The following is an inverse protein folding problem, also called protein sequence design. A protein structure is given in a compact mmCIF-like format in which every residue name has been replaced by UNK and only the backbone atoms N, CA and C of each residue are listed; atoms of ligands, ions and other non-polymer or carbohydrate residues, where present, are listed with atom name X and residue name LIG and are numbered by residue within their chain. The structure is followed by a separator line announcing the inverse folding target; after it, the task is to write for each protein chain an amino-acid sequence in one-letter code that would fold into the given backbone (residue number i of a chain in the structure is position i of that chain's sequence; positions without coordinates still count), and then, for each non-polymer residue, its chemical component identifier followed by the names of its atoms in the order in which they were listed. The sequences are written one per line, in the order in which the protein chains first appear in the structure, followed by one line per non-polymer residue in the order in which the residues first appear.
data_IF_995529157586
#
_entry.id   IF_995529157586
#
_cell.length_a   1.000
_cell.length_b   1.000
_cell.length_c   1.000
_cell.angle_alpha   90.00
_cell.angle_beta   90.00
_cell.angle_gamma   90.00
#
_symmetry.space_group_name_H-M   'P 1'
#
loop_
_entity.id
_entity.type
_entity.pdbx_description
1 polymer ?
#
# COMPACT_ATOMS: atom_id res chain seq x y z
N UNK A 1 21.52 26.82 -1.92
CA UNK A 1 20.43 25.97 -2.32
C UNK A 1 19.93 25.20 -0.78
N UNK A 2 19.35 25.26 -0.19
CA UNK A 2 18.76 23.92 0.93
C UNK A 2 18.35 22.70 -0.06
N UNK A 3 18.91 21.66 -0.53
CA UNK A 3 18.47 20.88 -1.18
C UNK A 3 17.39 20.19 -0.31
N UNK A 4 15.98 20.20 -0.36
CA UNK A 4 15.24 19.68 0.33
C UNK A 4 14.65 18.38 -0.02
N UNK A 5 15.56 17.48 0.73
CA UNK A 5 15.77 15.98 0.30
C UNK A 5 13.80 15.07 0.32
N UNK A 6 13.81 14.28 -0.01
CA UNK A 6 12.63 14.15 -0.21
C UNK A 6 11.26 14.88 0.13
N UNK A 7 11.07 15.58 -0.91
CA UNK A 7 10.31 16.79 -0.82
C UNK A 7 9.19 16.23 -1.21
N UNK A 8 7.73 16.24 -1.05
CA UNK A 8 6.76 16.50 -1.12
C UNK A 8 6.32 17.25 -1.77
N UNK A 9 6.70 18.42 -2.08
CA UNK A 9 5.72 20.01 -2.47
C UNK A 9 5.93 19.86 -4.02
N UNK A 10 4.23 19.66 -3.93
CA UNK A 10 3.55 20.20 -5.24
C UNK A 10 3.35 18.61 -6.14
N UNK A 11 3.20 17.47 -5.04
CA UNK A 11 2.78 16.19 -5.64
C UNK A 11 1.52 16.27 -5.11
N UNK A 12 0.87 15.63 -6.25
CA UNK A 12 -0.73 14.79 -5.63
C UNK A 12 -0.15 13.34 -5.34
N UNK A 13 -0.69 12.78 -4.18
CA UNK A 13 -0.60 11.41 -3.60
C UNK A 13 -1.91 10.80 -3.42
N UNK A 14 -2.32 9.82 -3.81
CA UNK A 14 -3.79 8.72 -3.30
C UNK A 14 -3.01 7.52 -2.82
N UNK A 15 -3.31 7.42 -1.31
CA UNK A 15 -2.97 6.25 -0.56
C UNK A 15 -4.48 5.50 -0.21
N UNK A 16 -4.69 3.92 -1.16
CA UNK A 16 -5.79 3.10 -0.54
C UNK A 16 -5.58 2.75 0.99
N UNK A 17 -6.67 2.66 1.45
CA UNK A 17 -6.40 1.88 2.98
C UNK A 17 -6.36 3.03 3.83
N UNK A 18 -6.27 4.39 3.35
CA UNK A 18 -5.56 5.19 4.09
C UNK A 18 -6.33 5.66 5.30
N UNK A 19 -7.22 5.38 5.92
CA UNK A 19 -8.33 5.92 6.87
C UNK A 19 -7.56 5.30 8.29
N UNK A 20 -6.75 4.00 7.99
CA UNK A 20 -6.23 3.61 9.72
C UNK A 20 -4.93 2.86 9.52
N UNK A 21 -4.13 2.75 10.38
CA UNK A 21 -2.77 1.90 10.33
C UNK A 21 -2.14 2.48 9.35
N UNK A 22 -1.45 1.37 8.67
CA UNK A 22 -0.16 1.77 7.64
C UNK A 22 -0.86 3.05 6.80
N UNK A 23 -1.96 3.25 5.97
CA UNK A 23 -2.37 4.15 5.06
C UNK A 23 -2.48 5.25 5.87
N UNK A 24 -3.02 5.34 6.91
CA UNK A 24 -3.08 6.74 8.16
C UNK A 24 -1.76 7.15 8.25
N UNK A 25 -0.54 6.43 8.76
CA UNK A 25 0.72 6.74 8.98
C UNK A 25 1.11 7.25 7.65
N UNK A 26 0.82 6.70 6.34
CA UNK A 26 1.61 7.15 4.93
C UNK A 26 1.23 8.21 4.81
N UNK A 27 -0.33 8.63 4.74
CA UNK A 27 -0.85 9.86 4.69
C UNK A 27 -0.51 10.88 4.84
N UNK A 28 -0.32 10.78 6.20
CA UNK A 28 0.65 12.11 7.62
C UNK A 28 1.71 11.99 6.68
N UNK A 29 2.38 10.94 6.74
CA UNK A 29 3.71 11.61 6.14
C UNK A 29 3.89 12.31 5.09
N UNK A 30 3.39 11.65 3.72
CA UNK A 30 3.42 12.69 2.70
C UNK A 30 2.90 13.79 2.87
N UNK A 31 1.67 14.23 3.59
CA UNK A 31 1.34 15.86 3.89
C UNK A 31 2.05 16.17 4.43
N UNK A 32 2.82 15.64 5.75
CA UNK A 32 3.96 16.31 6.15
C UNK A 32 4.73 16.69 5.35
N UNK A 33 5.19 16.10 4.43
CA UNK A 33 6.54 16.20 3.28
C UNK A 33 5.97 17.30 2.08
N UNK A 34 4.66 17.89 2.29
CA UNK A 34 4.27 18.81 1.34
C UNK A 34 3.45 18.35 0.04
N UNK A 35 3.17 17.06 0.44
CA UNK A 35 1.91 16.32 -0.85
C UNK A 35 0.44 16.76 -0.64
N UNK A 36 -0.03 17.18 -1.51
CA UNK A 36 -1.66 16.87 -1.63
C UNK A 36 -2.12 15.49 -1.75
N UNK A 37 -2.50 15.26 -0.12
CA UNK A 37 -3.03 13.81 -0.26
C UNK A 37 -4.75 13.23 -0.25
N UNK A 38 -4.97 12.67 -1.71
CA UNK A 38 -6.13 11.65 -1.54
C UNK A 38 -6.10 10.37 -0.63
N UNK A 39 -7.26 10.68 0.53
CA UNK A 39 -7.51 9.35 1.20
C UNK A 39 -8.49 8.22 1.08
N UNK A 40 -8.53 7.40 -0.40
CA UNK A 40 -9.14 6.83 -0.47
C UNK A 40 -9.29 5.14 0.59
N UNK A 41 -10.58 5.54 1.28
CA UNK A 41 -10.97 4.03 2.05
C UNK A 41 -12.88 4.07 1.46
N UNK A 42 -12.41 2.61 1.95
CA UNK A 42 -14.54 2.53 2.33
C UNK A 42 -15.05 3.05 3.31
N UNK A 43 -14.47 3.04 4.49
CA UNK A 43 -15.24 3.56 5.50
C UNK A 43 -14.94 5.40 5.43
N UNK A 44 -15.98 5.81 5.21
CA UNK A 44 -16.30 7.38 4.85
C UNK A 44 -15.95 8.32 5.99
N UNK A 45 -16.13 7.52 7.40
CA UNK A 45 -15.71 8.46 8.86
C UNK A 45 -14.30 8.59 8.91
N UNK A 46 -13.70 7.66 8.52
CA UNK A 46 -11.82 7.44 8.50
C UNK A 46 -11.16 8.13 7.21
N UNK A 47 -11.69 8.61 6.23
CA UNK A 47 -11.26 8.86 5.42
C UNK A 47 -11.55 10.46 5.34
N UNK A 48 -12.73 10.96 6.35
CA UNK A 48 -13.19 12.19 6.38
C UNK A 48 -12.08 13.08 7.35
N UNK A 49 -12.02 11.86 8.72
CA UNK A 49 -11.28 11.76 9.59
C UNK A 49 -9.95 12.35 9.18
N UNK A 50 -9.42 11.46 8.89
CA UNK A 50 -7.09 11.33 8.06
C UNK A 50 -7.47 12.51 7.25
N UNK A 51 -8.13 12.43 6.09
CA UNK A 51 -8.01 13.71 5.18
C UNK A 51 -8.14 15.41 5.93
N UNK A 52 -9.30 15.53 6.82
CA UNK A 52 -9.66 16.48 7.45
C UNK A 52 -7.96 17.07 7.97
N UNK A 53 -7.55 16.14 9.27
CA UNK A 53 -6.35 16.13 9.63
C UNK A 53 -4.80 16.29 9.27
N UNK A 54 -4.88 16.22 8.01
CA UNK A 54 -4.03 16.30 6.89
C UNK A 54 -4.20 18.27 6.04
N UNK A 55 -5.31 18.28 5.89
CA UNK A 55 -5.88 19.55 4.80
C UNK A 55 -5.71 18.24 3.59
N UNK A 56 -6.25 17.53 3.44
CA UNK A 56 -5.61 16.37 2.11
C UNK A 56 -7.57 16.07 1.32
N UNK A 57 -7.87 15.61 0.95
CA UNK A 57 -9.38 14.54 0.11
C UNK A 57 -9.70 13.35 0.56
N UNK A 58 -10.81 13.89 1.40
CA UNK A 58 -11.31 12.49 1.79
C UNK A 58 -12.06 11.40 -0.02
N UNK A 59 -11.49 10.57 -0.17
CA UNK A 59 -11.92 9.58 -1.61
C UNK A 59 -13.09 8.47 -1.00
N UNK A 60 -14.18 8.29 -0.88
CA UNK A 60 -14.98 7.37 -0.34
C UNK A 60 -14.98 6.62 -1.65
N UNK A 61 -15.06 5.18 -1.55
CA UNK A 61 -15.41 4.21 -2.53
C UNK A 61 -14.46 2.71 -2.25
N UNK A 62 -15.03 1.78 -3.15
CA UNK A 62 -14.83 0.13 -2.97
C UNK A 62 -13.55 0.42 -4.48
N UNK A 63 -12.61 -0.21 -3.78
CA UNK A 63 -11.33 0.08 -4.92
C UNK A 63 -11.71 -1.59 -6.08
N UNK A 64 -12.62 -2.54 -5.29
CA UNK A 64 -12.90 -3.08 -6.26
C UNK A 64 -13.74 -3.32 -7.97
N UNK A 65 -14.40 -1.73 -7.01
CA UNK A 65 -15.16 -0.85 -8.35
C UNK A 65 -14.68 0.04 -9.35
N UNK A 66 -14.46 0.03 -10.49
CA UNK A 66 -13.94 0.69 -11.51
C UNK A 66 -14.24 2.04 -11.36
N UNK A 67 -15.48 2.22 -11.29
CA UNK A 67 -16.51 3.42 -11.10
C UNK A 67 -16.32 4.34 -10.16
N UNK A 68 -15.91 3.53 -8.96
CA UNK A 68 -15.06 4.13 -7.74
C UNK A 68 -14.12 5.02 -7.49
N UNK A 69 -13.58 4.22 -8.39
CA UNK A 69 -11.62 4.56 -8.63
C UNK A 69 -12.11 5.84 -9.65
N UNK A 70 -12.44 5.53 -10.96
CA UNK A 70 -12.31 6.27 -11.48
C UNK A 70 -12.98 8.22 -10.95
N UNK A 71 -14.02 7.96 -10.37
CA UNK A 71 -14.75 9.40 -9.66
C UNK A 71 -13.31 9.88 -8.66
N UNK A 72 -12.99 8.51 -7.58
CA UNK A 72 -11.83 8.90 -7.07
C UNK A 72 -10.41 9.75 -7.38
N UNK A 73 -10.33 8.98 -8.38
CA UNK A 73 -8.86 9.98 -9.50
C UNK A 73 -9.32 10.86 -10.24
N UNK A 74 -10.74 11.40 -10.39
CA UNK A 74 -11.76 12.73 -11.23
C UNK A 74 -11.48 13.63 -9.61
N UNK A 75 -11.87 13.17 -8.51
CA UNK A 75 -12.13 14.43 -7.55
C UNK A 75 -10.73 14.66 -7.16
N UNK A 76 -9.82 14.32 -7.22
CA UNK A 76 -8.56 14.61 -6.80
C UNK A 76 -7.86 15.63 -7.69
N UNK A 77 -8.12 15.07 -8.82
CA UNK A 77 -7.61 15.58 -9.88
C UNK A 77 -8.16 16.70 -10.40
N UNK A 78 -9.47 16.89 -9.62
CA UNK A 78 -10.35 18.48 -10.19
C UNK A 78 -9.94 19.60 -8.98
N UNK A 79 -9.34 18.89 -7.27
CA UNK A 79 -8.91 19.20 -6.34
C UNK A 79 -7.76 20.06 -5.98
N UNK A 80 -6.64 18.98 -6.18
CA UNK A 80 -5.22 19.38 -6.45
C UNK A 80 -4.15 19.15 -7.99
N UNK A 81 -4.69 18.13 -8.78
CA UNK A 81 -4.40 18.25 -10.05
C UNK A 81 -3.92 16.60 -10.23
N UNK A 82 -3.51 16.23 -11.46
CA UNK A 82 -3.40 14.99 -11.52
C UNK A 82 -2.37 14.07 -10.49
N UNK A 83 -2.79 12.81 -10.08
CA UNK A 83 -2.22 11.62 -9.54
C UNK A 83 -0.48 11.26 -10.19
N UNK A 84 0.07 11.94 -9.04
CA UNK A 84 1.71 11.56 -9.37
C UNK A 84 2.44 10.16 -8.62
N UNK A 85 1.39 10.53 -7.20
CA UNK A 85 2.16 9.26 -6.43
C UNK A 85 0.96 8.10 -6.82
N UNK A 86 1.06 6.69 -6.17
CA UNK A 86 -0.13 5.77 -5.83
C UNK A 86 0.46 4.97 -4.95
N UNK A 87 -0.50 4.80 -3.38
CA UNK A 87 0.26 3.59 -2.68
C UNK A 87 -0.76 3.14 -2.56
N UNK A 88 -0.69 2.18 -3.16
CA UNK A 88 -1.55 0.53 -2.84
C UNK A 88 -1.39 0.08 -1.82
N UNK A 89 -2.09 0.19 -0.64
CA UNK A 89 -2.05 0.11 0.57
C UNK A 89 -3.33 -0.86 1.13
N UNK A 90 -4.43 -0.71 0.40
CA UNK A 90 -5.62 -1.40 1.14
C UNK A 90 -5.55 -2.94 1.11
N UNK A 91 -6.04 -3.55 1.96
CA UNK A 91 -5.84 -4.80 1.74
C UNK A 91 -6.12 -5.48 3.03
N UNK A 92 -6.61 -7.08 3.14
CA UNK A 92 -7.26 -7.71 3.88
C UNK A 92 -6.76 -9.50 4.37
N UNK A 93 -6.65 -9.77 5.30
CA UNK A 93 -6.05 -10.88 5.21
C UNK A 93 -6.85 -12.17 5.11
N UNK A 94 -8.45 -12.21 5.48
CA UNK A 94 -9.21 -13.28 5.12
C UNK A 94 -10.51 -12.49 5.20
N UNK A 95 -11.62 -13.72 4.62
CA UNK A 95 -12.94 -13.29 4.91
C UNK A 95 -13.23 -13.59 6.24
N UNK A 96 -14.24 -12.49 7.24
CA UNK A 96 -14.53 -12.54 8.39
C UNK A 96 -13.61 -13.17 9.19
N UNK A 97 -12.47 -12.99 9.25
CA UNK A 97 -11.73 -13.39 10.71
C UNK A 97 -10.48 -15.18 10.21
N UNK A 98 -11.36 -15.81 9.36
CA UNK A 98 -11.38 -16.95 8.63
C UNK A 98 -9.84 -17.29 8.34
N UNK A 99 -8.89 -17.47 9.46
CA UNK A 99 -8.01 -19.13 9.21
C UNK A 99 -7.83 -20.26 9.10
N UNK A 100 -7.57 -20.76 8.06
CA UNK A 100 -8.13 -22.37 8.11
C UNK A 100 -7.02 -22.94 7.44
N UNK A 101 -6.43 -24.02 7.47
CA UNK A 101 -5.57 -24.88 6.53
C UNK A 101 -6.30 -24.87 5.25
N UNK A 102 -5.46 -25.11 4.14
CA UNK A 102 -5.56 -25.14 2.92
C UNK A 102 -7.22 -25.84 2.24
N UNK A 103 -7.17 -27.01 2.64
CA UNK A 103 -7.59 -28.05 2.27
C UNK A 103 -9.22 -27.89 3.64
N UNK A 104 -9.10 -26.67 4.09
CA UNK A 104 -10.78 -26.57 4.61
C UNK A 104 -11.17 -25.43 4.06
N UNK A 105 -10.13 -24.07 3.54
CA UNK A 105 -10.60 -23.12 2.66
C UNK A 105 -11.63 -23.39 1.24
N UNK A 106 -12.49 -22.45 1.32
CA UNK A 106 -13.64 -22.20 0.23
C UNK A 106 -13.36 -21.03 -0.88
N UNK A 107 -13.96 -21.57 -1.75
CA UNK A 107 -13.48 -20.18 -2.84
C UNK A 107 -14.20 -19.32 -2.41
N UNK A 108 -15.32 -18.92 -1.84
CA UNK A 108 -15.49 -17.67 -1.81
C UNK A 108 -14.07 -16.57 -0.54
N UNK A 109 -13.48 -17.55 -0.10
CA UNK A 109 -12.40 -17.15 0.84
C UNK A 109 -11.26 -16.73 -0.07
N UNK A 110 -10.98 -17.40 -0.93
CA UNK A 110 -10.20 -16.82 -1.91
C UNK A 110 -10.15 -15.66 -3.11
N UNK A 111 -11.99 -16.38 -3.87
CA UNK A 111 -12.36 -14.76 -4.38
C UNK A 111 -12.45 -13.10 -3.69
N UNK A 112 -12.56 -13.76 -2.49
CA UNK A 112 -12.41 -12.18 -1.50
C UNK A 112 -11.40 -11.76 -1.64
N UNK A 113 -10.32 -12.04 -1.21
CA UNK A 113 -8.79 -12.14 -0.30
C UNK A 113 -8.34 -11.47 -2.03
N UNK A 114 -8.25 -12.50 -3.00
CA UNK A 114 -7.82 -12.08 -4.55
C UNK A 114 -8.46 -10.71 -4.85
N UNK A 115 -9.31 -10.48 -4.77
CA UNK A 115 -10.34 -9.45 -5.61
C UNK A 115 -9.73 -8.11 -4.87
N UNK A 116 -10.16 -7.61 -3.18
CA UNK A 116 -9.57 -6.91 -2.66
C UNK A 116 -7.73 -6.94 -3.63
N UNK A 117 -6.93 -7.57 -2.62
CA UNK A 117 -5.39 -7.42 -2.65
C UNK A 117 -4.59 -7.29 -3.77
N UNK A 118 -5.59 -7.92 -4.83
CA UNK A 118 -4.70 -8.18 -6.57
C UNK A 118 -5.45 -7.47 -7.12
N UNK A 119 -6.73 -7.61 -7.49
CA UNK A 119 -7.73 -7.17 -8.86
C UNK A 119 -8.06 -5.59 -8.71
N UNK A 120 -7.88 -5.42 -7.24
CA UNK A 120 -8.13 -3.65 -6.77
C UNK A 120 -6.93 -3.14 -6.90
N UNK A 121 -6.07 -3.12 -6.42
CA UNK A 121 -4.68 -2.72 -6.97
C UNK A 121 -4.82 -2.91 -8.29
N UNK A 122 -4.84 -3.68 -8.80
CA UNK A 122 -4.57 -3.91 -10.68
C UNK A 122 -5.59 -2.56 -11.40
N UNK A 123 -6.52 -2.33 -10.62
CA UNK A 123 -8.06 -1.59 -11.25
C UNK A 123 -7.05 -0.20 -10.60
N UNK A 124 -6.85 0.54 -9.60
CA UNK A 124 -6.34 1.66 -9.09
C UNK A 124 -5.09 1.76 -9.77
N UNK A 125 -3.93 0.97 -10.07
CA UNK A 125 -2.43 1.22 -11.10
C UNK A 125 -3.50 1.56 -12.50
N UNK A 126 -4.74 1.00 -12.94
CA UNK A 126 -5.16 1.70 -14.36
C UNK A 126 -5.66 2.80 -14.36
N UNK A 127 -6.14 3.17 -13.48
CA UNK A 127 -7.18 4.53 -13.23
C UNK A 127 -5.43 5.59 -13.32
N UNK A 128 -4.77 5.71 -12.60
CA UNK A 128 -3.77 6.58 -12.58
C UNK A 128 -2.73 6.42 -13.68
N UNK A 129 -2.62 5.11 -14.44
CA UNK A 129 -1.22 4.92 -15.10
C UNK A 129 -1.58 5.76 -16.65
N UNK A 130 -2.45 6.10 -17.09
CA UNK A 130 -3.06 6.71 -18.53
C UNK A 130 -2.55 8.10 -18.41
N UNK A 131 -2.43 8.83 -17.28
CA UNK A 131 -1.72 10.46 -17.12
C UNK A 131 -0.44 10.39 -16.56
N UNK A 132 -0.19 9.35 -15.89
CA UNK A 132 1.38 9.15 -15.73
C UNK A 132 2.10 8.85 -16.88
N UNK A 133 1.99 8.01 -17.88
CA UNK A 133 2.58 7.80 -18.97
C UNK A 133 2.26 9.57 -19.73
N UNK A 134 1.52 9.84 -19.77
CA UNK A 134 1.40 10.90 -20.87
C UNK A 134 2.04 11.96 -20.36
N UNK A 135 1.96 12.75 -18.77
CA UNK A 135 3.21 13.22 -18.13
C UNK A 135 4.44 12.69 -17.95
N UNK A 136 4.81 11.37 -18.49
CA UNK A 136 6.20 11.08 -18.25
C UNK A 136 6.55 11.17 -16.96
N UNK A 137 5.84 10.79 -15.65
CA UNK A 137 6.28 10.82 -14.35
C UNK A 137 5.06 9.99 -13.11
N UNK A 138 5.58 9.37 -12.60
CA UNK A 138 4.92 8.34 -11.33
C UNK A 138 5.83 7.92 -10.46
N UNK A 139 4.73 7.44 -9.55
CA UNK A 139 5.81 6.68 -8.04
C UNK A 139 4.28 5.82 -7.70
N UNK A 140 4.37 4.44 -7.90
CA UNK A 140 3.78 3.44 -7.76
C UNK A 140 4.29 2.45 -6.63
N UNK A 141 3.96 2.47 -5.23
CA UNK A 141 4.44 1.79 -3.71
C UNK A 141 3.24 1.17 -3.83
N UNK A 142 3.37 -0.35 -3.67
CA UNK A 142 2.43 -1.64 -2.70
C UNK A 142 2.78 -2.33 -2.30
N UNK A 143 2.09 -1.94 -1.21
CA UNK A 143 1.92 -2.85 0.18
C UNK A 143 1.74 -4.13 0.01
N UNK A 144 2.88 -5.17 -0.10
CA UNK A 144 2.96 -6.31 0.28
C UNK A 144 2.89 -6.85 1.64
N UNK A 145 3.48 -7.91 1.32
CA UNK A 145 4.02 -8.75 3.11
C UNK A 145 5.06 -9.79 2.98
N UNK A 146 5.81 -9.93 4.21
CA UNK A 146 6.61 -11.09 4.18
C UNK A 146 5.74 -12.35 4.16
N UNK A 147 5.03 -12.13 4.53
CA UNK A 147 3.82 -13.42 3.73
C UNK A 147 3.34 -13.93 2.41
N UNK A 148 3.98 -12.94 1.93
CA UNK A 148 4.04 -13.20 -0.10
C UNK A 148 5.35 -13.69 0.18
N UNK A 149 6.39 -13.83 0.43
CA UNK A 149 7.41 -14.45 0.16
C UNK A 149 8.00 -16.07 1.19
N UNK A 150 7.55 -15.22 2.36
CA UNK A 150 7.78 -16.96 2.81
C UNK A 150 6.40 -17.99 2.62
N UNK A 151 5.33 -17.93 2.91
CA UNK A 151 4.00 -18.44 3.25
C UNK A 151 3.68 -18.53 4.57
N UNK A 152 2.41 -17.84 4.91
CA UNK A 152 1.71 -18.48 6.39
C UNK A 152 0.78 -19.69 6.23
N UNK A 153 0.89 -20.63 7.39
CA UNK A 153 0.31 -22.07 7.50
C UNK A 153 -1.39 -20.66 7.94
N UNK A 154 -2.37 -21.38 7.41
CA UNK A 154 -3.75 -20.72 7.90
C UNK A 154 -4.57 -19.89 6.85
N UNK A 155 -3.57 -19.21 6.51
CA UNK A 155 -3.47 -17.90 5.05
C UNK A 155 -2.95 -17.88 3.83
N UNK A 156 -3.45 -19.19 3.77
CA UNK A 156 -3.20 -19.31 1.59
C UNK A 156 -3.40 -18.06 0.75
N UNK A 157 -4.91 -17.75 0.79
CA UNK A 157 -5.40 -16.85 -0.16
C UNK A 157 -4.73 -15.67 0.10
N UNK A 158 -4.35 -15.49 1.59
CA UNK A 158 -3.25 -14.00 1.78
C UNK A 158 -1.90 -14.14 1.08
N UNK A 159 -1.22 -15.23 1.45
CA UNK A 159 0.09 -15.23 1.47
C UNK A 159 0.63 -15.62 -0.47
N UNK A 160 -0.36 -15.82 -1.11
CA UNK A 160 -0.71 -15.87 -2.55
C UNK A 160 -0.78 -14.72 -2.90
N UNK A 161 -1.61 -13.64 -2.46
CA UNK A 161 -2.12 -12.48 -3.10
C UNK A 161 -0.65 -11.59 -2.82
N UNK A 162 -0.24 -11.74 -1.78
CA UNK A 162 0.78 -11.03 -1.20
C UNK A 162 1.94 -11.14 -2.62
N UNK A 163 2.31 -12.26 -2.61
CA UNK A 163 3.01 -12.77 -3.75
C UNK A 163 2.93 -12.46 -5.31
N UNK A 164 1.38 -12.65 -5.49
CA UNK A 164 1.26 -11.40 -6.72
C UNK A 164 0.92 -10.42 -6.60
N UNK A 165 1.02 -9.93 -5.64
CA UNK A 165 1.69 -8.19 -5.18
C UNK A 165 3.27 -8.01 -6.10
N UNK A 166 3.99 -8.63 -5.09
CA UNK A 166 4.89 -8.79 -5.72
C UNK A 166 5.58 -9.04 -7.34
N UNK A 167 4.87 -9.89 -7.63
CA UNK A 167 4.71 -10.28 -9.25
C UNK A 167 4.53 -9.09 -9.95
N UNK A 168 3.29 -8.85 -9.88
CA UNK A 168 2.95 -7.73 -10.25
C UNK A 168 3.60 -6.57 -10.32
N UNK A 169 4.23 -5.85 -9.13
CA UNK A 169 5.31 -4.95 -9.21
C UNK A 169 6.26 -5.15 -10.19
N UNK A 170 7.04 -6.36 -10.34
CA UNK A 170 7.85 -6.44 -11.73
C UNK A 170 7.56 -6.51 -12.69
N UNK A 171 6.54 -7.25 -13.07
CA UNK A 171 5.65 -6.83 -14.38
C UNK A 171 5.85 -5.51 -14.61
N UNK A 172 4.57 -4.95 -14.13
CA UNK A 172 4.72 -3.37 -14.02
C UNK A 172 5.63 -2.49 -14.39
N UNK A 173 6.81 -2.39 -12.97
CA UNK A 173 7.77 -2.08 -13.65
C UNK A 173 8.24 -2.30 -15.48
N UNK A 174 8.35 -3.02 -15.58
CA UNK A 174 9.43 -3.57 -16.84
C UNK A 174 8.56 -3.12 -18.20
N UNK A 175 7.03 -2.85 -17.91
CA UNK A 175 6.25 -2.43 -19.41
C UNK A 175 6.50 -0.94 -18.98
N UNK A 176 6.62 -0.04 -18.11
CA UNK A 176 7.15 0.95 -17.96
C UNK A 176 8.24 1.47 -18.40
N UNK A 177 9.54 0.99 -18.70
CA UNK A 177 10.41 1.48 -19.10
C UNK A 177 10.06 2.21 -20.19
N UNK A 178 11.16 3.27 -20.83
CA UNK A 178 10.80 4.34 -21.82
C UNK A 178 9.57 5.04 -21.72
N UNK A 179 8.74 4.79 -20.64
CA UNK A 179 7.21 5.50 -20.50
C UNK A 179 7.90 6.84 -19.67
N UNK A 180 8.58 7.13 -18.89
CA UNK A 180 8.31 8.01 -18.56
C UNK A 180 9.92 8.34 -17.37
N UNK A 181 10.26 8.60 -16.00
CA UNK A 181 10.39 8.62 -15.03
C UNK A 181 9.50 8.29 -13.81
N UNK A 182 8.93 7.01 -14.46
CA UNK A 182 7.91 6.35 -13.94
C UNK A 182 8.80 4.97 -12.95
N UNK A 183 8.21 4.87 -11.66
CA UNK A 183 9.19 3.82 -10.71
C UNK A 183 8.01 3.01 -10.03
N UNK A 184 8.21 1.77 -10.10
CA UNK A 184 6.95 1.20 -9.17
C UNK A 184 7.88 0.03 -8.50
N UNK A 185 7.69 0.05 -7.42
CA UNK A 185 8.28 -0.94 -5.99
C UNK A 185 6.93 -1.19 -4.81
N UNK A 186 7.16 -2.44 -4.08
CA UNK A 186 6.69 -2.84 -2.94
C UNK A 186 7.49 -2.78 -2.08
N UNK A 187 6.62 -2.86 -1.04
CA UNK A 187 7.53 -3.18 0.11
C UNK A 187 6.60 -4.13 1.05
N UNK A 188 7.32 -5.40 1.84
CA UNK A 188 7.12 -6.17 2.00
C UNK A 188 6.94 -5.92 4.22
N UNK A 189 6.25 -5.33 4.58
CA UNK A 189 6.30 -5.38 6.13
C UNK A 189 6.05 -7.11 6.96
N UNK A 190 7.26 -7.04 8.18
CA UNK A 190 6.41 -8.03 9.29
C UNK A 190 5.42 -7.63 9.13
N UNK A 191 5.51 -7.97 10.91
CA UNK A 191 4.27 -7.62 11.90
C UNK A 191 4.67 -5.75 12.14
N UNK A 192 3.42 -5.60 12.13
CA UNK A 192 3.45 -3.78 12.34
C UNK A 192 2.19 -3.62 13.13
N UNK A 193 2.41 -2.87 14.21
CA UNK A 193 1.55 -2.66 15.55
C UNK A 193 0.58 -1.86 15.04
N UNK A 194 -0.41 -2.45 14.64
CA UNK A 194 -2.03 -1.67 14.33
C UNK A 194 -3.32 -2.11 14.96
N UNK A 195 -4.28 -1.48 15.17
CA UNK A 195 -5.43 -1.71 15.54
C UNK A 195 -5.85 -3.54 15.73
N UNK A 196 -5.43 -3.86 14.65
CA UNK A 196 -5.81 -5.54 14.39
C UNK A 196 -4.64 -6.40 15.33
N UNK A 197 -3.96 -6.11 15.64
CA UNK A 197 -2.96 -6.69 17.11
C UNK A 197 -3.55 -6.68 18.33
N UNK A 198 -4.18 -5.50 18.61
CA UNK A 198 -4.95 -5.41 19.82
C UNK A 198 -5.73 -6.75 19.96
N UNK A 199 -6.18 -7.23 18.87
CA UNK A 199 -7.51 -8.21 19.14
C UNK A 199 -6.53 -9.99 19.23
N UNK A 200 -4.92 -9.82 19.07
CA UNK A 200 -4.47 -11.43 19.32
C UNK A 200 -4.13 -11.42 20.89
N UNK A 201 -3.92 -12.69 21.65
CA UNK A 201 -3.73 -12.78 22.08
C UNK A 201 -1.75 -13.14 22.87
N UNK A 202 -1.19 -12.87 24.32
CA UNK A 202 0.29 -12.67 24.34
C UNK A 202 0.98 -13.59 23.23
N UNK A 203 0.32 -14.94 23.40
CA UNK A 203 0.90 -16.31 22.99
C UNK A 203 1.32 -15.75 21.59
N UNK A 204 0.29 -15.91 20.45
CA UNK A 204 -0.03 -15.17 19.71
C UNK A 204 1.26 -14.21 19.24
N UNK A 205 1.24 -13.19 19.62
CA UNK A 205 2.37 -11.88 19.79
C UNK A 205 3.33 -12.39 19.67
N UNK A 206 3.98 -13.29 20.94
CA UNK A 206 5.12 -13.89 21.11
C UNK A 206 5.21 -15.05 20.14
N UNK A 207 4.82 -15.75 19.67
CA UNK A 207 4.97 -16.57 18.60
C UNK A 207 5.23 -15.12 17.25
N UNK A 208 5.11 -14.66 16.85
CA UNK A 208 4.57 -13.61 15.80
C UNK A 208 6.73 -12.96 16.03
N UNK A 209 6.65 -12.37 17.49
CA UNK A 209 7.68 -11.84 17.79
C UNK A 209 9.17 -12.86 17.49
N UNK A 210 8.81 -14.19 18.26
CA UNK A 210 10.09 -14.62 18.27
C UNK A 210 10.52 -14.85 16.49
N UNK A 211 10.05 -14.96 15.46
CA UNK A 211 10.85 -14.81 14.06
C UNK A 211 11.16 -13.33 13.45
N UNK A 212 10.86 -12.12 14.29
CA UNK A 212 11.50 -10.89 14.13
C UNK A 212 12.93 -10.79 14.96
N UNK A 213 13.96 -11.08 14.28
CA UNK A 213 15.30 -10.70 14.94
C UNK A 213 15.43 -9.38 16.02
N UNK A 214 14.97 -8.20 15.55
CA UNK A 214 14.97 -7.02 16.17
C UNK A 214 13.87 -7.49 17.77
N UNK A 215 13.04 -8.55 18.04
CA UNK A 215 12.51 -8.57 19.13
C UNK A 215 11.77 -7.61 19.49
N UNK A 216 10.70 -7.15 18.01
CA UNK A 216 9.52 -6.18 18.19
C UNK A 216 8.68 -5.63 16.96
N UNK A 217 7.58 -5.72 17.04
CA UNK A 217 6.71 -5.26 16.19
C UNK A 217 7.64 -4.02 15.45
N UNK A 218 7.58 -3.89 13.63
CA UNK A 218 7.68 -2.41 13.33
C UNK A 218 6.52 -1.81 13.69
N UNK A 219 6.66 -0.24 13.69
CA UNK A 219 5.65 0.89 13.73
C UNK A 219 5.13 1.27 12.27
N UNK A 220 3.54 1.59 12.17
CA UNK A 220 3.42 2.25 11.13
C UNK A 220 3.98 3.05 10.22
N UNK A 221 4.80 4.34 11.17
CA UNK A 221 5.65 5.46 10.66
C UNK A 221 7.17 4.88 10.03
N UNK A 222 7.53 3.60 10.66
CA UNK A 222 8.53 2.69 10.06
C UNK A 222 8.42 2.42 8.71
N UNK A 223 7.29 2.28 8.21
CA UNK A 223 6.56 1.52 6.75
C UNK A 223 6.66 3.01 6.33
N UNK A 224 5.28 3.82 7.14
CA UNK A 224 5.59 5.00 6.02
C UNK A 224 6.58 6.02 6.12
N UNK A 225 7.89 5.72 6.49
CA UNK A 225 9.10 6.24 6.02
C UNK A 225 9.51 5.87 4.94
N UNK A 226 9.86 4.20 4.82
CA UNK A 226 10.33 3.70 3.34
C UNK A 226 9.09 3.92 2.03
N UNK A 227 8.07 3.93 2.42
CA UNK A 227 7.06 4.43 1.21
C UNK A 227 7.27 5.50 1.09
N UNK A 228 7.40 6.80 1.84
CA UNK A 228 8.02 7.84 1.44
C UNK A 228 9.09 8.32 0.47
N UNK A 229 10.04 7.56 0.89
CA UNK A 229 11.21 7.34 0.45
C UNK A 229 10.86 6.98 -1.73
N UNK A 230 10.12 5.88 -1.35
CA UNK A 230 9.93 5.44 -2.77
C UNK A 230 8.80 6.02 -3.57
N UNK A 231 8.11 7.12 -2.61
CA UNK A 231 7.18 7.80 -3.39
C UNK A 231 7.47 9.43 -4.22
N UNK A 232 8.73 9.49 -3.51
CA UNK A 232 9.84 10.88 -3.58
C UNK A 232 10.51 11.06 -5.04
N UNK A 233 10.81 11.81 -5.52
CA UNK A 233 12.09 12.00 -6.60
C UNK A 233 13.35 11.19 -6.57
N UNK A 234 13.66 11.29 -4.88
CA UNK A 234 15.37 11.06 -4.73
C UNK A 234 14.99 9.32 -5.37
N UNK A 235 13.88 8.56 -5.20
CA UNK A 235 14.19 7.00 -5.36
C UNK A 235 13.80 7.04 -7.35
N UNK A 236 14.68 7.12 -7.63
CA UNK A 236 15.21 7.72 -9.64
C UNK A 236 15.68 6.84 -10.08
N UNK A 237 16.52 5.52 -9.19
CA UNK A 237 17.32 4.20 -9.47
C UNK A 237 16.75 2.98 -9.38
N UNK A 238 15.79 3.09 -8.81
CA UNK A 238 15.08 1.90 -8.28
C UNK A 238 13.64 1.57 -8.63
N UNK A 239 13.41 0.24 -9.36
CA UNK A 239 11.99 -0.08 -9.67
C UNK A 239 11.90 -1.35 -10.03
N UNK A 240 10.93 -2.01 -9.48
CA UNK A 240 10.51 -3.34 -9.93
C UNK A 240 11.18 -4.51 -8.56
N UNK A 241 11.64 -3.81 -7.33
CA UNK A 241 12.02 -4.53 -6.22
C UNK A 241 10.76 -4.42 -5.15
N UNK A 242 11.34 -5.05 -4.35
CA UNK A 242 10.28 -5.05 -3.50
C UNK A 242 11.46 -5.20 -1.87
N UNK A 243 11.01 -4.18 -0.89
CA UNK A 243 11.79 -4.11 0.12
C UNK A 243 11.36 -4.56 1.11
N UNK A 244 12.16 -5.35 1.71
CA UNK A 244 11.81 -5.37 3.02
C UNK A 244 11.68 -4.49 4.30
N UNK A 245 10.83 -4.24 5.33
CA UNK A 245 10.65 -3.71 6.34
C UNK A 245 10.53 -4.82 7.37
N UNK A 246 10.98 -5.65 7.98
CA UNK A 246 10.80 -6.70 8.41
C UNK A 246 11.59 -7.57 9.82
N UNK A 247 12.58 -6.57 10.33
CA UNK A 247 13.05 -6.28 11.56
C UNK A 247 14.56 -7.33 11.46
N UNK A 248 14.62 -7.91 10.08
CA UNK A 248 15.44 -8.80 9.90
C UNK A 248 14.89 -10.30 9.42
N UNK A 249 13.68 -10.51 9.69
CA UNK A 249 13.05 -11.53 9.40
C UNK A 249 12.88 -12.62 7.87
N UNK A 250 12.61 -11.42 7.16
CA UNK A 250 13.06 -11.73 5.24
C UNK A 250 14.31 -10.57 4.78
N UNK A 251 15.08 -11.33 4.34
CA UNK A 251 16.52 -11.05 3.89
C UNK A 251 16.89 -11.31 2.48
N UNK A 252 15.77 -11.94 2.05
CA UNK A 252 15.80 -12.06 0.06
C UNK A 252 14.98 -11.72 -0.59
#
# INVERSE_FOLDING_TARGET
MSTNFFSMAGKVAVVTGGGQGIGEAVCRRLAGAGAKVGVFDMNADSATRVANDIGGVPLVGDLTKEADLDRGVGEIAQKAGPVDVLVNNAGVASRKGRDVPIWESVREDWEFVMGINVTGLVLCCKAVLPSMIERKYGRIVNIASIAGKEGNPKMAPYSASKAAVIALTKSLSKELVGKGDICVNSVAPAVIQTPILDQLDAAQINMMLSKIPLGRTGKPDEVAALVHFLSSADCSFTTGFCFDISGGRATY
#
